data_IF_723361044660
#
_entry.id   IF_723361044660
#
_cell.length_a   1.000
_cell.length_b   1.000
_cell.length_c   1.000
_cell.angle_alpha   90.00
_cell.angle_beta   90.00
_cell.angle_gamma   90.00
#
_symmetry.space_group_name_H-M   'P 1'
#
loop_
_entity.id
_entity.type
_entity.pdbx_description
1 polymer ?
#
# COMPACT_ATOMS: atom_id res chain seq x y z
N UNK A 1 8.98 16.66 13.82
CA UNK A 1 7.67 17.44 12.36
C UNK A 1 8.59 17.43 11.19
N UNK A 2 9.75 17.21 10.95
CA UNK A 2 10.34 17.42 9.37
C UNK A 2 10.01 15.57 8.36
N UNK A 3 9.68 14.53 9.86
CA UNK A 3 9.28 13.32 9.06
C UNK A 3 7.82 13.58 8.52
N UNK A 4 7.11 14.33 8.88
CA UNK A 4 5.40 14.37 9.11
C UNK A 4 5.18 14.91 7.42
N UNK A 5 6.42 15.90 7.20
CA UNK A 5 6.08 17.26 6.36
C UNK A 5 7.10 16.45 4.63
N UNK A 6 7.97 15.39 4.93
CA UNK A 6 7.97 14.25 3.91
C UNK A 6 6.96 13.33 3.56
N UNK A 7 5.94 13.00 4.38
CA UNK A 7 5.15 11.80 4.63
C UNK A 7 3.90 12.74 3.79
N UNK A 8 3.28 13.92 4.04
CA UNK A 8 2.23 14.42 3.83
C UNK A 8 1.97 15.21 2.63
N UNK A 9 2.70 15.27 1.63
CA UNK A 9 2.73 15.66 -0.15
C UNK A 9 2.11 14.24 -0.81
N UNK A 10 2.69 13.30 -0.21
CA UNK A 10 2.76 12.07 -1.14
C UNK A 10 1.58 11.13 -0.87
N UNK A 11 0.87 11.30 0.84
CA UNK A 11 -0.16 11.06 1.12
C UNK A 11 -1.58 12.18 0.61
N UNK A 12 -1.37 12.79 0.62
CA UNK A 12 -1.89 14.18 0.15
C UNK A 12 -2.30 13.61 -1.08
N UNK A 13 -1.33 13.38 -2.48
CA UNK A 13 -1.63 13.47 -3.65
C UNK A 13 -2.45 11.72 -3.63
N UNK A 14 -1.99 10.85 -2.86
CA UNK A 14 -2.39 9.35 -3.29
C UNK A 14 -3.82 9.32 -3.28
N UNK A 15 -4.63 10.56 -1.54
CA UNK A 15 -5.79 10.30 -1.32
C UNK A 15 -6.23 11.12 -2.04
N UNK A 16 -6.04 12.04 -2.62
CA UNK A 16 -6.90 12.86 -3.48
C UNK A 16 -7.19 12.16 -5.01
N UNK A 17 -5.83 11.36 -5.27
CA UNK A 17 -6.65 10.15 -5.98
C UNK A 17 -8.03 9.45 -6.45
N UNK A 18 -7.96 9.04 -4.97
CA UNK A 18 -8.98 8.45 -4.48
C UNK A 18 -10.32 8.96 -4.24
N UNK A 19 -10.00 10.12 -3.80
CA UNK A 19 -11.37 10.74 -3.83
C UNK A 19 -11.67 11.06 -5.54
N UNK A 20 -10.96 11.59 -6.08
CA UNK A 20 -11.55 12.01 -7.38
C UNK A 20 -11.73 10.75 -8.21
N UNK A 21 -11.44 9.18 -7.80
CA UNK A 21 -12.06 8.20 -8.48
C UNK A 21 -13.54 8.02 -7.99
N UNK A 22 -13.76 8.37 -7.09
CA UNK A 22 -14.97 8.66 -6.22
C UNK A 22 -15.88 9.52 -6.38
N UNK A 23 -15.52 10.49 -7.40
CA UNK A 23 -16.30 11.64 -7.88
C UNK A 23 -16.45 13.05 -6.99
N UNK A 24 -15.56 12.72 -5.66
CA UNK A 24 -15.70 13.42 -4.28
C UNK A 24 -14.37 14.91 -4.89
N UNK A 25 -14.97 16.14 -4.43
CA UNK A 25 -13.66 16.64 -4.38
C UNK A 25 -12.75 16.45 -3.75
N UNK A 26 -11.52 16.44 -4.61
CA UNK A 26 -9.78 16.58 -3.51
C UNK A 26 -10.00 17.92 -2.91
N UNK A 27 -9.43 17.93 -2.03
CA UNK A 27 -8.65 18.52 -0.50
C UNK A 27 -7.35 19.18 -0.90
N UNK A 28 -7.27 20.19 -0.41
CA UNK A 28 -5.84 20.67 0.04
C UNK A 28 -5.92 20.56 1.65
N UNK A 29 -4.89 19.68 2.25
CA UNK A 29 -5.52 19.56 4.02
C UNK A 29 -4.82 21.11 4.44
N UNK A 30 -5.91 22.07 5.06
CA UNK A 30 -5.71 22.98 5.33
C UNK A 30 -6.37 23.29 6.87
N UNK A 31 -6.09 23.71 7.35
CA UNK A 31 -6.88 23.92 9.32
C UNK A 31 -8.41 24.23 8.59
N UNK A 32 -9.39 23.82 9.06
CA UNK A 32 -10.81 23.41 9.01
C UNK A 32 -11.30 22.12 8.22
N UNK A 33 -12.06 22.12 7.42
CA UNK A 33 -13.24 20.83 7.14
C UNK A 33 -12.59 20.91 6.04
N UNK A 34 -11.82 19.18 5.79
CA UNK A 34 -11.60 18.89 4.71
C UNK A 34 -12.22 17.06 4.16
N UNK A 35 -12.52 16.90 2.95
CA UNK A 35 -12.91 16.35 2.51
C UNK A 35 -11.69 15.18 2.10
N UNK A 36 -11.69 13.81 3.19
CA UNK A 36 -10.87 12.59 3.05
C UNK A 36 -11.40 11.66 2.87
N UNK A 37 -10.58 10.34 2.28
CA UNK A 37 -10.94 9.19 2.44
C UNK A 37 -11.14 8.54 3.55
N UNK A 38 -11.94 7.65 3.92
CA UNK A 38 -12.51 6.86 5.09
C UNK A 38 -11.38 6.09 5.48
N UNK A 39 -10.44 5.84 5.00
CA UNK A 39 -9.11 5.22 5.46
C UNK A 39 -7.89 5.89 5.61
N UNK A 40 -8.17 7.02 5.09
CA UNK A 40 -6.72 8.18 5.68
C UNK A 40 -6.10 7.61 7.00
N UNK A 41 -6.91 7.63 8.17
CA UNK A 41 -6.86 7.58 9.15
C UNK A 41 -5.35 6.22 9.74
N UNK A 42 -6.22 5.57 8.74
CA UNK A 42 -5.86 3.72 9.12
C UNK A 42 -4.47 3.60 8.69
N UNK A 43 -4.34 4.18 6.75
CA UNK A 43 -2.63 4.01 6.64
C UNK A 43 -1.79 4.89 7.03
N UNK A 44 -2.38 5.84 7.15
CA UNK A 44 -1.72 7.12 7.64
C UNK A 44 -0.69 6.71 9.20
N UNK A 45 -1.51 6.04 10.38
CA UNK A 45 -1.03 5.77 11.15
C UNK A 45 0.18 4.12 11.01
N UNK A 46 0.07 3.64 9.99
CA UNK A 46 0.38 2.70 9.34
C UNK A 46 1.89 3.24 9.02
N UNK A 47 1.72 4.15 8.07
CA UNK A 47 3.00 5.31 7.86
C UNK A 47 3.88 5.89 9.20
N UNK A 48 3.09 6.19 9.94
CA UNK A 48 3.19 6.86 11.56
C UNK A 48 4.53 6.03 12.13
N UNK A 49 3.59 5.20 12.26
CA UNK A 49 4.85 3.89 13.19
C UNK A 49 5.41 3.45 11.68
N UNK A 50 6.05 3.21 11.21
CA UNK A 50 7.02 2.63 10.36
C UNK A 50 8.15 3.56 10.33
N UNK A 51 7.54 4.83 10.28
CA UNK A 51 8.82 6.23 10.06
C UNK A 51 9.19 6.99 11.48
N UNK A 52 8.34 5.95 12.81
CA UNK A 52 8.29 6.59 14.04
C UNK A 52 10.56 6.54 14.38
N UNK A 53 10.59 5.25 14.54
CA UNK A 53 12.21 5.47 14.86
C UNK A 53 13.31 5.14 13.69
N UNK A 54 12.57 5.90 11.85
CA UNK A 54 13.61 5.66 11.19
C UNK A 54 14.22 7.03 10.93
N UNK A 55 15.37 6.99 10.37
CA UNK A 55 16.60 8.29 9.65
C UNK A 55 15.86 8.85 8.71
N UNK A 56 15.64 10.03 8.50
CA UNK A 56 14.86 10.99 7.76
C UNK A 56 15.20 10.55 6.16
N UNK A 57 16.29 10.34 5.92
CA UNK A 57 17.07 9.49 4.69
C UNK A 57 15.92 8.54 4.04
N UNK A 58 15.40 7.63 5.17
CA UNK A 58 14.70 6.02 4.49
C UNK A 58 13.25 6.72 4.42
N UNK A 59 12.63 7.41 4.75
CA UNK A 59 11.06 8.34 5.02
C UNK A 59 10.85 8.30 3.32
N UNK A 60 11.34 8.77 2.45
CA UNK A 60 11.23 8.53 0.95
C UNK A 60 10.85 7.25 0.28
N UNK A 61 11.80 6.17 0.79
CA UNK A 61 11.33 5.26 0.66
C UNK A 61 10.68 3.98 1.56
N UNK A 62 10.66 4.27 2.38
CA UNK A 62 9.12 3.53 3.40
C UNK A 62 8.03 4.58 2.55
N UNK A 63 7.56 5.50 2.41
CA UNK A 63 6.58 5.88 1.46
C UNK A 63 5.93 5.34 0.17
N UNK A 64 7.42 5.12 -0.46
CA UNK A 64 7.17 4.36 -2.14
C UNK A 64 7.29 3.13 -1.70
N UNK A 65 7.97 2.71 -1.18
CA UNK A 65 7.63 0.86 -0.60
C UNK A 65 5.87 1.00 -0.46
N UNK A 66 5.13 1.88 0.62
CA UNK A 66 3.89 1.70 0.92
C UNK A 66 3.03 2.25 -0.41
N UNK A 67 3.67 2.92 -1.04
CA UNK A 67 2.92 3.16 -2.16
C UNK A 67 2.41 1.89 -3.79
N UNK A 68 2.92 1.16 -3.04
CA UNK A 68 3.47 -0.13 -3.94
C UNK A 68 2.87 -1.09 -3.49
N UNK A 69 2.45 -1.20 -2.37
CA UNK A 69 1.08 -2.09 -1.62
C UNK A 69 -0.38 -1.81 -1.99
N UNK A 70 -0.88 -2.81 -2.52
CA UNK A 70 -2.52 -3.09 -2.49
C UNK A 70 -2.68 -2.62 -1.70
N UNK A 71 -4.05 -1.37 -1.65
CA UNK A 71 -4.96 -0.67 -0.96
C UNK A 71 -5.51 -1.98 0.65
N UNK A 72 -5.78 -3.07 0.38
CA UNK A 72 -5.48 -4.40 1.34
C UNK A 72 -4.90 -4.45 1.81
N UNK A 73 -3.38 -4.74 1.25
CA UNK A 73 -2.57 -4.89 2.32
C UNK A 73 -2.14 -3.78 3.41
N UNK A 74 -2.82 -2.83 3.05
CA UNK A 74 -2.53 -1.22 3.72
C UNK A 74 -3.52 -1.34 5.04
N UNK A 75 -4.74 -1.60 4.51
CA UNK A 75 -5.82 -1.80 5.85
C UNK A 75 -5.02 -2.81 6.87
N UNK A 76 -5.11 -4.42 6.08
CA UNK A 76 -4.34 -5.46 6.78
C UNK A 76 -3.32 -4.82 7.93
N UNK A 77 -2.18 -4.33 7.09
CA UNK A 77 -1.28 -3.75 8.39
C UNK A 77 -1.71 -2.90 9.11
N UNK A 78 -2.67 -2.05 8.81
CA UNK A 78 -3.33 -1.34 10.22
C UNK A 78 -3.53 -2.31 11.64
N UNK A 79 -4.31 -3.59 10.95
CA UNK A 79 -5.02 -4.29 12.06
C UNK A 79 -4.46 -5.08 12.65
N UNK A 80 -3.45 -5.35 11.77
CA UNK A 80 -1.99 -6.67 12.84
C UNK A 80 -1.13 -5.69 13.17
N UNK A 81 -0.76 -4.36 13.02
CA UNK A 81 -0.21 -3.71 14.19
C UNK A 81 -1.14 -3.27 14.95
N UNK A 82 -2.40 -2.48 15.26
CA UNK A 82 -3.02 -2.16 16.20
C UNK A 82 -3.61 -3.13 17.15
N UNK A 83 -3.48 -4.28 16.45
CA UNK A 83 -3.77 -5.45 17.56
C UNK A 83 -2.65 -5.95 18.22
N UNK A 84 -1.78 -5.88 17.88
CA UNK A 84 -0.55 -6.41 18.38
C UNK A 84 0.59 -5.09 19.18
N UNK A 85 0.07 -3.61 18.91
CA UNK A 85 1.12 -2.73 19.39
C UNK A 85 0.94 -2.66 20.76
N UNK A 86 2.27 -2.88 21.66
CA UNK A 86 1.82 -2.35 23.15
C UNK A 86 1.86 -0.91 23.12
N UNK A 87 2.18 -0.46 24.45
CA UNK A 87 2.34 0.88 24.91
C UNK A 87 2.90 1.45 24.42
N UNK A 88 2.53 3.06 24.89
CA UNK A 88 3.05 4.09 23.47
C UNK A 88 4.46 4.55 23.52
N UNK A 89 5.47 3.86 24.67
CA UNK A 89 6.60 3.59 24.62
C UNK A 89 7.41 2.28 23.52
N UNK A 90 6.71 1.26 23.55
CA UNK A 90 6.87 0.06 23.22
C UNK A 90 7.39 0.34 21.09
N UNK A 91 7.33 1.51 20.91
CA UNK A 91 7.57 1.88 19.41
C UNK A 91 8.68 0.89 18.84
N UNK A 92 9.88 0.50 19.56
CA UNK A 92 10.78 -0.28 18.81
C UNK A 92 10.67 -1.77 18.91
N UNK A 93 9.16 -2.86 19.01
CA UNK A 93 9.18 -3.86 19.50
C UNK A 93 8.10 -4.46 18.79
N UNK A 94 7.84 -5.54 18.06
CA UNK A 94 6.80 -6.08 17.27
C UNK A 94 6.35 -5.72 16.46
N UNK A 95 5.41 -5.65 15.59
CA UNK A 95 4.34 -5.09 14.44
C UNK A 95 5.22 -3.60 13.94
N UNK A 96 5.71 -3.18 15.15
CA UNK A 96 5.89 -1.55 14.69
C UNK A 96 7.71 -1.77 14.40
N UNK A 97 8.45 -2.50 14.71
CA UNK A 97 9.54 -2.63 13.87
C UNK A 97 9.70 -3.31 13.26
N UNK A 98 8.84 -4.33 12.92
CA UNK A 98 8.78 -5.21 11.30
C UNK A 98 8.40 -4.01 10.34
N UNK A 99 6.95 -2.88 10.70
CA UNK A 99 6.64 -2.12 9.51
C UNK A 99 7.82 -1.24 9.14
N UNK A 100 9.26 -0.68 10.29
CA UNK A 100 9.99 0.05 10.07
C UNK A 100 11.19 -0.94 8.87
N UNK A 101 11.43 -2.47 9.10
CA UNK A 101 12.25 -3.18 7.99
C UNK A 101 11.68 -3.47 7.09
N UNK A 102 10.02 -3.47 7.33
CA UNK A 102 9.46 -4.21 5.94
C UNK A 102 8.77 -2.76 4.87
N UNK A 103 9.20 -1.55 5.67
CA UNK A 103 9.00 -0.39 4.43
C UNK A 103 10.28 0.14 4.18
N UNK A 104 11.33 0.27 4.92
CA UNK A 104 12.73 0.87 5.30
C UNK A 104 13.68 0.11 4.69
N UNK A 105 13.48 -0.80 5.04
CA UNK A 105 14.81 -1.95 5.05
C UNK A 105 14.44 -3.17 3.37
N UNK A 106 13.85 -3.11 2.79
CA UNK A 106 13.40 -4.03 1.72
C UNK A 106 14.65 -4.12 0.91
N UNK A 107 15.49 -5.10 0.88
CA UNK A 107 15.92 -5.88 -0.15
C UNK A 107 15.43 -5.27 -1.51
N UNK A 108 15.95 -4.63 -2.59
CA UNK A 108 14.94 -4.52 -3.39
C UNK A 108 15.12 -5.65 -4.45
N UNK A 109 13.94 -6.69 -4.68
CA UNK A 109 13.88 -8.11 -5.38
C UNK A 109 13.75 -7.03 -6.58
N UNK A 110 14.89 -7.29 -7.67
CA UNK A 110 14.53 -7.05 -8.78
C UNK A 110 13.33 -7.82 -9.52
N UNK A 111 12.47 -8.45 -8.66
CA UNK A 111 11.73 -8.86 -9.22
C UNK A 111 10.24 -8.02 -9.57
N UNK A 112 10.42 -6.96 -8.86
CA UNK A 112 9.73 -5.43 -8.57
C UNK A 112 9.69 -4.67 -9.66
N UNK A 113 10.82 -4.91 -10.49
CA UNK A 113 10.71 -3.76 -11.56
C UNK A 113 9.89 -4.10 -12.43
N UNK A 114 8.70 -3.09 -12.78
CA UNK A 114 7.73 -3.13 -13.81
C UNK A 114 8.10 -3.48 -14.93
N UNK A 115 7.74 -5.06 -15.28
CA UNK A 115 8.29 -5.73 -16.21
C UNK A 115 7.39 -5.22 -17.36
N UNK A 116 8.12 -4.39 -17.98
CA UNK A 116 7.09 -3.79 -19.31
C UNK A 116 6.50 -4.36 -20.01
N UNK A 117 5.14 -4.14 -20.04
CA UNK A 117 4.14 -4.89 -20.35
C UNK A 117 4.31 -5.09 -22.15
N UNK A 118 4.95 -6.38 -22.49
CA UNK A 118 5.24 -6.37 -23.85
C UNK A 118 3.73 -7.78 -23.93
N UNK A 119 2.81 -6.70 -24.86
CA UNK A 119 1.87 -7.39 -25.01
C UNK A 119 2.44 -8.08 -26.34
N UNK A 120 2.74 -9.41 -25.97
CA UNK A 120 3.29 -10.60 -26.78
C UNK A 120 1.21 -10.88 -27.31
N UNK A 121 1.13 -10.98 -28.64
CA UNK A 121 0.16 -11.80 -29.06
C UNK A 121 0.46 -13.07 -28.75
N UNK A 122 -0.31 -14.15 -28.22
CA UNK A 122 -0.20 -15.13 -27.83
C UNK A 122 0.01 -16.12 -28.73
N UNK A 123 0.88 -16.55 -29.42
CA UNK A 123 0.82 -17.35 -30.28
C UNK A 123 0.33 -18.68 -30.52
N UNK A 124 -0.37 -18.77 -29.60
CA UNK A 124 -1.25 -19.95 -29.10
C UNK A 124 -2.83 -20.23 -29.13
N UNK A 125 -3.04 -19.25 -29.74
CA UNK A 125 -4.89 -18.68 -30.52
C UNK A 125 -5.49 -20.04 -31.73
N UNK A 126 -4.11 -20.70 -32.07
CA UNK A 126 -4.40 -21.61 -32.85
C UNK A 126 -3.83 -22.64 -32.65
N UNK A 127 -4.04 -22.98 -31.67
CA UNK A 127 -4.18 -24.40 -31.14
C UNK A 127 -5.27 -24.88 -30.31
N UNK A 128 -6.44 -25.55 -31.38
CA UNK A 128 -7.39 -26.45 -30.71
C UNK A 128 -6.91 -27.09 -30.09
N UNK A 129 -6.13 -27.06 -28.21
CA UNK A 129 -6.36 -28.36 -27.49
C UNK A 129 -7.41 -28.21 -27.18
N UNK A 130 -7.44 -30.16 -26.67
CA UNK A 130 -9.05 -29.96 -26.66
C UNK A 130 -8.92 -29.74 -24.62
N UNK A 131 -9.86 -28.80 -24.10
CA UNK A 131 -10.18 -28.34 -23.03
C UNK A 131 -10.44 -29.63 -21.85
N UNK A 132 -9.60 -30.32 -21.12
CA UNK A 132 -10.24 -31.59 -20.59
C UNK A 132 -11.39 -31.04 -19.42
N UNK A 133 -12.19 -31.17 -19.65
CA UNK A 133 -13.61 -31.19 -19.42
C UNK A 133 -13.71 -31.64 -18.28
N UNK A 134 -13.39 -31.09 -16.79
CA UNK A 134 -13.20 -31.68 -15.46
C UNK A 134 -14.28 -31.84 -14.63
N UNK A 135 -15.98 -30.94 -15.45
CA UNK A 135 -16.99 -30.99 -14.56
C UNK A 135 -17.71 -31.23 -15.94
N UNK A 136 -18.21 -32.37 -15.86
CA UNK A 136 -19.47 -32.96 -16.41
C UNK A 136 -20.93 -32.76 -16.20
N UNK A 137 -21.37 -32.09 -16.97
CA UNK A 137 -22.77 -31.58 -16.62
C UNK A 137 -23.49 -32.63 -17.41
N UNK A 138 -24.08 -33.55 -16.68
CA UNK A 138 -24.97 -34.70 -17.23
C UNK A 138 -26.17 -33.41 -16.88
N UNK A 139 -27.07 -33.31 -17.92
CA UNK A 139 -28.23 -33.70 -17.74
C UNK A 139 -29.13 -33.18 -19.34
N UNK A 140 -29.46 -34.65 -20.06
CA UNK A 140 -30.50 -34.78 -20.08
C UNK A 140 -30.57 -35.67 -20.88
#
# INVERSE_FOLDING_TARGET
RPRWTEIRSEVQRTFNARLKAHNVKTSTWKVGDNMVDRLLGKELCVLAWATEGMEMDKIPVAVRNWLALRPEERWWLFGMTAISTGGMTDGDKGWRMALRHALGDVAQSDLLTPRGRKIVASKYDDLKLPTLDLFGDETL
#
